data_IF_062961766360
#
_entry.id   IF_062961766360
#
_cell.length_a   1.000
_cell.length_b   1.000
_cell.length_c   1.000
_cell.angle_alpha   90.00
_cell.angle_beta   90.00
_cell.angle_gamma   90.00
#
_symmetry.space_group_name_H-M   'P 1'
#
loop_
_entity.id
_entity.type
_entity.pdbx_description
1 polymer ?
#
# COMPACT_ATOMS: atom_id res chain seq x y z
N UNK A 1 17.66 -14.08 -19.41
CA UNK A 1 15.98 -13.12 -18.94
C UNK A 1 16.70 -13.62 -17.50
N UNK A 2 16.91 -12.80 -16.63
CA UNK A 2 16.44 -12.86 -15.14
C UNK A 2 15.13 -12.83 -14.62
N UNK A 3 14.70 -13.79 -13.93
CA UNK A 3 13.53 -13.76 -13.12
C UNK A 3 13.63 -12.89 -12.24
N UNK A 4 12.63 -11.79 -12.42
CA UNK A 4 12.44 -10.20 -11.09
C UNK A 4 11.46 -11.26 -10.62
N UNK A 5 12.73 -11.71 -9.14
CA UNK A 5 12.15 -12.29 -7.91
C UNK A 5 10.88 -11.04 -7.16
N UNK A 6 9.41 -11.48 -7.13
CA UNK A 6 8.44 -10.54 -6.41
C UNK A 6 8.62 -10.53 -5.03
N UNK A 7 9.18 -10.86 -4.65
CA UNK A 7 9.44 -10.87 -3.05
C UNK A 7 10.70 -9.99 -2.31
N UNK A 8 11.00 -9.32 -2.65
CA UNK A 8 12.10 -8.71 -2.36
C UNK A 8 11.47 -7.74 -2.03
N UNK A 9 12.30 -7.35 -0.02
CA UNK A 9 11.78 -5.95 0.33
C UNK A 9 12.34 -5.14 -0.55
N UNK A 10 11.01 -3.56 -0.76
CA UNK A 10 11.76 -3.11 -1.20
C UNK A 10 12.66 -1.82 -0.86
N UNK A 11 13.46 -2.28 -0.08
CA UNK A 11 14.86 -1.72 0.61
C UNK A 11 15.77 -2.35 -0.83
N UNK A 12 15.50 -3.17 -1.39
CA UNK A 12 16.81 -3.74 -2.43
C UNK A 12 17.37 -2.89 -3.79
N UNK A 13 15.70 -2.18 -3.97
CA UNK A 13 15.59 -1.07 -5.13
C UNK A 13 16.08 0.66 -4.65
N UNK A 14 17.38 0.37 -4.59
CA UNK A 14 18.44 1.70 -3.78
C UNK A 14 18.85 2.62 -4.90
N UNK A 15 17.26 2.94 -5.47
CA UNK A 15 16.98 4.32 -6.95
C UNK A 15 16.31 5.10 -5.90
N UNK A 16 16.71 6.39 -5.70
CA UNK A 16 15.88 7.67 -5.34
C UNK A 16 14.43 7.36 -5.34
N UNK A 17 14.35 7.36 -6.85
CA UNK A 17 13.36 7.18 -7.66
C UNK A 17 11.95 6.17 -6.70
N UNK A 18 12.63 5.13 -6.62
CA UNK A 18 11.61 4.07 -6.13
C UNK A 18 11.32 4.33 -4.96
N UNK A 19 12.51 4.86 -3.69
CA UNK A 19 12.10 5.18 -2.82
C UNK A 19 10.79 6.34 -2.35
N UNK A 20 10.79 7.19 -3.90
CA UNK A 20 10.41 8.21 -3.67
C UNK A 20 8.69 7.75 -4.17
N UNK A 21 8.61 6.61 -4.95
CA UNK A 21 7.76 6.48 -5.32
C UNK A 21 7.09 5.48 -4.24
N UNK A 22 7.08 4.55 -3.90
CA UNK A 22 7.01 3.70 -2.39
C UNK A 22 6.50 4.59 -1.54
N UNK A 23 7.28 5.87 -1.06
CA UNK A 23 6.43 6.76 -0.23
C UNK A 23 5.18 7.35 -0.82
N UNK A 24 5.33 7.95 -1.79
CA UNK A 24 3.94 8.07 -2.43
C UNK A 24 2.50 7.34 -2.44
N UNK A 25 3.11 6.26 -2.72
CA UNK A 25 2.24 4.92 -2.90
C UNK A 25 1.33 4.69 -1.17
N UNK A 26 2.29 5.01 -0.15
CA UNK A 26 2.28 4.85 1.01
C UNK A 26 1.19 5.85 1.83
N UNK A 27 1.82 7.10 1.26
CA UNK A 27 0.87 8.48 1.17
C UNK A 27 -0.37 7.98 1.16
N UNK A 28 -0.58 7.87 0.00
CA UNK A 28 -1.80 7.38 -1.03
C UNK A 28 -3.10 6.23 -0.62
N UNK A 29 -2.39 5.37 0.22
CA UNK A 29 -3.05 4.02 0.81
C UNK A 29 -3.39 4.54 2.20
N UNK A 30 -2.20 5.53 3.36
CA UNK A 30 -2.71 6.33 4.65
C UNK A 30 -4.15 7.13 4.24
N UNK A 31 -4.16 7.90 2.71
CA UNK A 31 -5.60 8.51 2.97
C UNK A 31 -6.28 8.01 2.85
N UNK A 32 -6.86 6.77 1.51
CA UNK A 32 -7.67 5.72 1.19
C UNK A 32 -7.85 5.20 2.60
N UNK A 33 -7.20 4.56 3.16
CA UNK A 33 -7.64 4.02 4.57
C UNK A 33 -8.50 5.37 5.64
N UNK A 34 -8.05 6.73 5.56
CA UNK A 34 -8.63 7.56 6.59
C UNK A 34 -10.02 8.04 5.68
N UNK A 35 -10.74 8.08 4.40
CA UNK A 35 -11.67 8.43 3.22
C UNK A 35 -12.34 7.16 3.58
N UNK A 36 -12.14 6.19 4.00
CA UNK A 36 -12.91 4.85 4.23
C UNK A 36 -13.36 4.87 5.46
N UNK A 37 -12.54 4.98 6.51
CA UNK A 37 -13.38 5.20 7.89
C UNK A 37 -14.42 6.47 8.09
N UNK A 38 -13.67 7.66 7.61
CA UNK A 38 -15.05 9.17 7.00
C UNK A 38 -16.27 8.21 6.96
N UNK A 39 -16.13 7.45 6.08
CA UNK A 39 -17.50 7.47 5.27
C UNK A 39 -18.22 6.23 5.38
N UNK A 40 -17.49 5.48 6.28
CA UNK A 40 -18.01 4.06 6.64
C UNK A 40 -18.01 2.92 5.86
N UNK A 41 -16.97 2.78 4.77
CA UNK A 41 -16.62 2.46 3.65
C UNK A 41 -15.25 1.52 3.63
N UNK A 42 -15.25 0.19 3.43
CA UNK A 42 -14.20 -0.52 2.91
C UNK A 42 -12.98 -0.20 2.27
N UNK A 43 -11.57 -0.78 2.27
CA UNK A 43 -10.82 -0.33 1.32
C UNK A 43 -10.79 -1.45 0.52
N UNK A 44 -10.46 -1.50 -0.73
CA UNK A 44 -9.62 -2.62 -1.28
C UNK A 44 -8.36 -2.91 -1.64
N UNK A 45 -8.41 -3.67 -1.66
CA UNK A 45 -7.03 -4.39 -1.08
C UNK A 45 -6.58 -5.99 -2.26
N UNK A 46 -5.71 -6.05 -2.77
CA UNK A 46 -4.88 -7.34 -3.34
C UNK A 46 -4.44 -8.06 -2.87
N UNK A 47 -4.79 -9.27 -2.07
CA UNK A 47 -3.95 -10.38 -1.09
C UNK A 47 -4.25 -11.68 -1.84
N UNK A 48 -2.74 -12.35 -1.93
CA UNK A 48 -3.07 -13.10 -2.37
C UNK A 48 -3.48 -13.79 -4.31
N UNK A 49 -3.78 -12.53 -4.74
CA UNK A 49 -3.97 -12.70 -6.20
C UNK A 49 -5.43 -12.23 -6.03
N UNK A 50 -5.92 -12.12 -5.28
CA UNK A 50 -7.20 -11.60 -5.12
C UNK A 50 -7.60 -10.33 -4.58
N UNK A 51 -9.03 -9.80 -5.21
CA UNK A 51 -9.47 -8.30 -4.64
C UNK A 51 -10.30 -8.64 -3.42
N UNK A 52 -10.07 -8.12 -2.76
CA UNK A 52 -10.92 -8.37 -1.43
C UNK A 52 -10.97 -6.84 -0.87
N UNK A 53 -12.22 -6.43 0.16
CA UNK A 53 -12.33 -5.78 0.78
C UNK A 53 -12.31 -5.54 2.20
N UNK A 54 -11.44 -5.12 2.90
CA UNK A 54 -11.17 -4.84 4.07
C UNK A 54 -11.45 -3.56 4.98
N UNK A 55 -11.82 -3.64 6.06
CA UNK A 55 -12.40 -2.76 6.80
C UNK A 55 -10.48 -1.58 7.25
N UNK A 56 -11.10 -0.24 6.87
CA UNK A 56 -10.03 0.95 7.27
C UNK A 56 -9.06 0.58 8.41
N UNK A 57 -7.77 -0.17 7.94
CA UNK A 57 -6.70 0.12 9.26
C UNK A 57 -6.37 1.07 10.40
N UNK A 58 -6.70 1.20 11.37
CA UNK A 58 -6.93 2.26 12.20
C UNK A 58 -5.23 2.93 12.58
N UNK A 59 -4.56 2.22 12.31
CA UNK A 59 -2.90 2.26 12.46
C UNK A 59 -2.15 3.15 11.04
N UNK A 60 -2.89 3.17 10.16
CA UNK A 60 -2.84 3.96 8.96
C UNK A 60 -3.28 5.00 8.71
N UNK A 61 -3.79 5.77 9.87
CA UNK A 61 -4.11 7.02 9.56
C UNK A 61 -4.57 7.94 11.04
N UNK A 62 -3.67 7.25 11.94
CA UNK A 62 -3.34 7.50 12.97
C UNK A 62 -1.88 9.04 13.02
N UNK A 63 -2.02 9.90 13.51
CA UNK A 63 -0.81 10.47 13.44
C UNK A 63 0.26 10.66 14.62
#
# INVERSE_FOLDING_TARGET
MTERNRDAPASQYEDKETQDILNALHRAARRAHKIAHQHKTGVVVMEKGKVIEIEPDPEMYKE
#
